data_IF_450469734173
#
_entry.id   IF_450469734173
#
_cell.length_a   1.000
_cell.length_b   1.000
_cell.length_c   1.000
_cell.angle_alpha   90.00
_cell.angle_beta   90.00
_cell.angle_gamma   90.00
#
_symmetry.space_group_name_H-M   'P 1'
#
loop_
_entity.id
_entity.type
_entity.pdbx_description
1 polymer ?
#
# COMPACT_ATOMS: atom_id res chain seq x y z
N UNK A 1 -8.49 -5.94 -19.12
CA UNK A 1 -8.58 -5.31 -18.01
C UNK A 1 -6.80 -5.49 -17.91
N UNK A 2 -6.04 -6.28 -19.03
CA UNK A 2 -4.34 -6.08 -17.95
C UNK A 2 -3.22 -5.13 -18.27
N UNK A 3 -4.04 -4.09 -19.11
CA UNK A 3 -2.21 -2.67 -19.29
C UNK A 3 -2.85 -2.26 -17.92
N UNK A 4 -4.12 -1.85 -17.63
CA UNK A 4 -3.92 -1.07 -16.22
C UNK A 4 -3.47 -1.47 -14.97
N UNK A 5 -3.53 -2.87 -14.84
CA UNK A 5 -2.36 -3.48 -13.84
C UNK A 5 -1.27 -3.44 -14.07
N UNK A 6 -0.91 -3.51 -15.28
CA UNK A 6 0.02 -3.44 -15.38
C UNK A 6 1.11 -1.88 -15.16
N UNK A 7 0.46 -1.41 -15.35
CA UNK A 7 0.85 0.37 -15.65
C UNK A 7 0.47 0.85 -13.92
N UNK A 8 -0.63 0.08 -13.14
CA UNK A 8 -0.17 0.29 -11.55
C UNK A 8 1.04 -0.73 -10.64
N UNK A 9 1.21 -1.80 -11.46
CA UNK A 9 2.65 -2.24 -10.87
C UNK A 9 3.48 -1.78 -11.47
N UNK A 10 3.87 -1.24 -12.65
CA UNK A 10 4.91 -0.96 -12.81
C UNK A 10 5.13 0.58 -11.73
N UNK A 11 4.06 1.79 -11.90
CA UNK A 11 4.13 2.41 -10.86
C UNK A 11 4.61 2.21 -9.45
N UNK A 12 3.83 1.62 -8.94
CA UNK A 12 4.11 0.53 -7.76
C UNK A 12 5.37 0.38 -7.50
N UNK A 13 6.44 0.02 -8.24
CA UNK A 13 7.61 -0.80 -8.02
C UNK A 13 8.61 0.40 -7.42
N UNK A 14 8.45 1.88 -8.12
CA UNK A 14 9.84 2.52 -7.53
C UNK A 14 9.05 3.17 -6.31
N UNK A 15 7.92 3.40 -6.27
CA UNK A 15 6.84 3.93 -5.16
C UNK A 15 7.00 3.48 -3.75
N UNK A 16 7.19 2.09 -3.77
CA UNK A 16 7.49 1.27 -2.75
C UNK A 16 8.78 1.42 -2.78
N UNK A 17 9.67 1.25 -3.19
CA UNK A 17 11.25 1.46 -3.10
C UNK A 17 11.95 3.16 -2.53
N UNK A 18 10.59 4.34 -3.02
CA UNK A 18 11.06 5.30 -2.41
C UNK A 18 10.20 5.54 -1.16
N UNK A 19 9.42 5.13 -0.73
CA UNK A 19 8.47 5.45 0.50
C UNK A 19 8.59 4.47 1.30
N UNK A 20 9.12 4.95 2.43
CA UNK A 20 9.17 4.33 3.47
C UNK A 20 7.73 3.53 4.29
N UNK A 21 6.58 4.37 4.19
CA UNK A 21 5.18 3.96 4.55
C UNK A 21 5.13 2.86 3.31
N UNK A 22 5.14 2.51 2.46
CA UNK A 22 4.44 1.75 1.04
C UNK A 22 5.63 0.33 1.42
N UNK A 23 7.15 0.72 1.43
CA UNK A 23 7.86 -0.23 1.70
C UNK A 23 7.55 -1.24 3.11
N UNK A 24 7.35 -0.66 4.23
CA UNK A 24 7.10 -1.25 5.59
C UNK A 24 5.35 -2.43 5.63
N UNK A 25 4.67 -1.31 5.08
CA UNK A 25 3.69 -2.09 4.88
C UNK A 25 3.64 -3.14 3.72
N UNK A 26 4.60 -3.22 2.42
CA UNK A 26 4.68 -4.63 2.22
C UNK A 26 5.42 -5.18 2.75
N UNK A 27 6.62 -5.15 3.32
CA UNK A 27 7.04 -6.14 4.10
C UNK A 27 5.81 -6.49 5.42
N UNK A 28 5.18 -5.96 5.54
CA UNK A 28 4.34 -6.59 6.93
C UNK A 28 2.88 -7.66 6.05
N UNK A 29 3.16 -7.28 5.20
CA UNK A 29 1.98 -8.16 4.17
C UNK A 29 3.01 -9.29 3.90
N UNK A 30 4.21 -9.71 4.05
CA UNK A 30 5.17 -10.65 3.77
C UNK A 30 5.30 -11.21 4.72
N UNK A 31 5.70 -10.91 6.14
CA UNK A 31 5.88 -11.31 6.94
C UNK A 31 4.61 -11.58 8.44
N UNK A 32 3.56 -11.48 8.38
CA UNK A 32 2.44 -11.67 8.96
C UNK A 32 2.16 -13.65 8.73
N UNK A 33 2.14 -13.82 10.26
CA UNK A 33 1.95 -14.54 10.59
C UNK A 33 0.61 -15.48 9.91
N UNK A 34 -0.82 -14.93 9.99
CA UNK A 34 -1.43 -14.84 9.05
C UNK A 34 -1.71 -14.79 7.75
N UNK A 35 -1.41 -15.93 6.85
CA UNK A 35 -1.50 -15.76 5.90
C UNK A 35 -0.93 -14.91 4.83
N UNK A 36 0.76 -15.30 4.74
CA UNK A 36 1.36 -14.42 4.84
C UNK A 36 1.24 -14.68 2.62
N UNK A 37 1.48 -12.96 2.53
CA UNK A 37 1.03 -12.63 1.17
C UNK A 37 2.51 -13.09 0.71
N UNK A 38 2.49 -13.34 -1.03
CA UNK A 38 3.52 -13.69 -1.82
C UNK A 38 3.59 -12.02 -2.26
N UNK A 39 5.36 -12.08 -2.67
CA UNK A 39 5.28 -10.65 -2.79
C UNK A 39 4.40 -9.81 -4.61
N UNK A 40 4.11 -10.62 -5.17
CA UNK A 40 3.15 -10.38 -6.13
C UNK A 40 1.77 -10.01 -5.72
N UNK A 41 1.39 -10.54 -4.97
CA UNK A 41 0.45 -10.62 -4.32
C UNK A 41 -0.12 -9.35 -3.37
N UNK A 42 1.10 -8.96 -2.52
CA UNK A 42 1.32 -8.01 -1.67
C UNK A 42 1.80 -6.65 -2.58
N UNK A 43 1.99 -6.49 -4.03
CA UNK A 43 2.18 -5.14 -4.79
C UNK A 43 0.75 -5.10 -5.16
N UNK A 44 0.25 -6.21 -5.59
CA UNK A 44 -1.30 -5.92 -5.86
C UNK A 44 -2.40 -5.33 -5.01
N UNK A 45 -2.16 -5.71 -3.80
CA UNK A 45 -2.92 -5.10 -2.52
C UNK A 45 -2.42 -3.68 -2.15
N UNK A 46 -1.30 -3.58 -2.52
CA UNK A 46 -0.71 -2.07 -3.02
C UNK A 46 -1.52 -0.91 -3.83
N UNK A 47 -0.90 -1.55 -5.20
CA UNK A 47 -1.95 -1.47 -6.30
C UNK A 47 -3.69 -1.19 -5.95
N UNK A 48 -4.21 -1.73 -5.44
CA UNK A 48 -5.86 -1.40 -5.02
C UNK A 48 -5.82 -0.16 -3.78
N UNK A 49 -5.15 -0.36 -2.76
CA UNK A 49 -5.21 1.09 -1.87
C UNK A 49 -3.92 2.06 -2.84
N UNK A 50 -3.68 2.50 -3.56
CA UNK A 50 -2.82 3.27 -4.44
C UNK A 50 -3.79 4.05 -4.86
N UNK A 51 -5.02 3.41 -6.07
CA UNK A 51 -6.16 3.63 -6.04
C UNK A 51 -7.02 4.43 -5.61
N UNK A 52 -7.40 3.71 -4.52
CA UNK A 52 -8.04 4.37 -2.90
C UNK A 52 -7.69 6.16 -2.68
N UNK A 53 -5.75 5.57 -2.43
CA UNK A 53 -5.62 7.50 -1.66
C UNK A 53 -5.63 8.66 -2.88
N UNK A 54 -5.42 7.93 -4.21
CA UNK A 54 -5.60 8.98 -5.35
C UNK A 54 -6.92 9.58 -5.53
N UNK A 55 -8.04 8.49 -5.24
CA UNK A 55 -9.30 8.57 -5.63
C UNK A 55 -9.45 9.84 -4.26
N UNK A 56 -9.06 9.28 -3.12
CA UNK A 56 -9.54 10.60 -1.97
C UNK A 56 -9.03 11.62 -1.80
N UNK A 57 -7.32 11.85 -2.44
CA UNK A 57 -6.78 12.78 -2.62
C UNK A 57 -7.62 14.28 -3.39
N UNK A 58 -7.85 13.43 -5.04
CA UNK A 58 -8.54 13.84 -5.89
C UNK A 58 -9.63 14.50 -5.57
N UNK A 59 -10.37 13.97 -4.68
CA UNK A 59 -11.81 14.06 -4.16
C UNK A 59 -12.25 15.28 -3.17
N UNK A 60 -11.26 14.73 -1.76
CA UNK A 60 -11.50 16.01 -0.88
C UNK A 60 -10.80 17.11 -0.86
N UNK A 61 -9.86 17.22 -1.78
CA UNK A 61 -8.60 17.80 -2.30
C UNK A 61 -7.55 17.91 -0.94
N UNK A 62 -7.09 16.77 -0.49
CA UNK A 62 -6.76 17.04 0.96
C UNK A 62 -4.91 17.03 0.75
N UNK A 63 -4.41 17.30 1.42
CA UNK A 63 -2.73 16.90 1.11
C UNK A 63 -2.64 15.47 2.18
N UNK A 64 -1.68 14.81 1.43
CA UNK A 64 -0.69 13.79 1.56
C UNK A 64 -0.34 13.78 3.08
N UNK A 65 -1.11 12.75 3.69
CA UNK A 65 -1.33 12.37 5.44
C UNK A 65 -0.50 10.98 5.42
N UNK A 66 0.59 10.62 5.65
CA UNK A 66 0.91 9.07 5.77
C UNK A 66 0.62 8.44 6.88
N UNK A 67 -0.22 9.11 7.89
CA UNK A 67 -0.60 8.43 8.74
C UNK A 67 -2.35 8.15 8.53
N UNK A 68 -2.94 9.13 7.82
CA UNK A 68 -4.21 8.66 6.91
C UNK A 68 -4.14 7.72 6.26
N UNK A 69 -3.43 7.41 4.76
CA UNK A 69 -2.94 6.40 4.09
C UNK A 69 -2.69 5.19 5.07
N UNK A 70 -2.32 5.13 6.22
CA UNK A 70 -2.12 3.56 6.82
C UNK A 70 -3.34 3.36 7.31
N UNK A 71 -4.02 4.06 8.08
CA UNK A 71 -5.07 4.52 8.77
C UNK A 71 -4.93 3.96 9.96
N UNK A 72 -5.54 4.03 10.88
CA UNK A 72 -5.62 3.45 12.36
C UNK A 72 -5.57 1.83 12.45
N UNK A 73 -6.42 1.68 11.82
CA UNK A 73 -6.82 0.39 12.11
C UNK A 73 -5.12 -0.54 11.73
N UNK A 74 -4.72 0.06 10.25
CA UNK A 74 -3.19 -0.70 9.74
C UNK A 74 -2.31 -0.30 10.82
N UNK A 75 -2.20 1.16 11.54
CA UNK A 75 -1.16 1.85 12.53
C UNK A 75 -1.01 0.34 13.55
N UNK A 76 -2.46 0.01 14.00
CA UNK A 76 -2.57 -1.04 15.18
C UNK A 76 -1.66 -1.91 14.78
N UNK A 77 -2.37 -2.76 13.78
CA UNK A 77 -1.54 -3.86 13.55
C UNK A 77 -0.03 -3.82 12.80
N UNK A 78 0.66 -2.71 12.32
CA UNK A 78 1.76 -2.72 12.04
C UNK A 78 2.69 -2.82 13.72
N UNK A 79 1.75 -2.39 14.45
CA UNK A 79 1.81 -2.12 15.89
C UNK A 79 1.89 -3.50 16.68
N UNK A 80 1.34 -4.34 16.14
CA UNK A 80 1.33 -5.34 16.61
C UNK A 80 1.98 -6.85 16.25
N UNK A 81 2.75 -6.43 15.36
CA UNK A 81 3.92 -7.57 14.42
C UNK A 81 5.09 -6.88 14.71
N UNK A 82 5.52 -5.89 15.12
CA UNK A 82 6.45 -5.51 15.88
C UNK A 82 6.78 -6.28 17.17
#
# INVERSE_FOLDING_TARGET
RSRLRCLLFRAMLPLVATNAEFKELHKHFTTRSDNPLKKKQSLIALCGKLVRILYTLGTQQKEYDPVAVLGPVRIAQLQRAA
#
